data_IF_640681084809
#
_entry.id   IF_640681084809
#
_cell.length_a   1.000
_cell.length_b   1.000
_cell.length_c   1.000
_cell.angle_alpha   90.00
_cell.angle_beta   90.00
_cell.angle_gamma   90.00
#
_symmetry.space_group_name_H-M   'P 1'
#
loop_
_entity.id
_entity.type
_entity.pdbx_description
1 polymer ?
#
# COMPACT_ATOMS: atom_id res chain seq x y z
N UNK A 1 1.34 39.24 22.77
CA UNK A 1 1.80 38.80 21.71
C UNK A 1 2.44 37.35 21.72
N UNK A 2 3.26 37.01 22.69
CA UNK A 2 4.17 35.64 23.11
C UNK A 2 3.08 34.48 22.76
N UNK A 3 1.99 34.49 23.42
CA UNK A 3 0.70 33.88 23.31
C UNK A 3 0.66 33.15 22.00
N UNK A 4 -0.13 34.33 20.92
CA UNK A 4 -0.06 34.20 19.58
C UNK A 4 0.73 33.77 18.54
N UNK A 5 2.32 33.90 18.91
CA UNK A 5 2.97 33.16 17.96
C UNK A 5 3.13 32.06 18.70
N UNK A 6 2.79 31.68 19.99
CA UNK A 6 3.23 30.07 19.93
C UNK A 6 2.04 29.45 19.91
N UNK A 7 0.51 29.93 19.54
CA UNK A 7 -0.74 29.12 19.14
C UNK A 7 -0.21 29.09 17.18
N UNK A 8 0.80 29.90 16.54
CA UNK A 8 1.07 30.02 14.98
C UNK A 8 1.86 28.96 14.96
N UNK A 9 2.97 28.45 15.82
CA UNK A 9 4.29 28.15 16.07
C UNK A 9 3.60 26.07 15.97
N UNK A 10 2.56 26.05 16.88
CA UNK A 10 1.73 24.77 16.98
C UNK A 10 0.97 24.42 15.96
N UNK A 11 -0.08 24.99 15.27
CA UNK A 11 -0.83 25.17 14.18
C UNK A 11 0.38 24.74 13.59
N UNK A 12 1.52 25.18 13.01
CA UNK A 12 2.38 24.85 11.59
C UNK A 12 3.06 23.25 12.02
N UNK A 13 3.34 22.86 13.19
CA UNK A 13 3.60 21.49 13.58
C UNK A 13 2.37 20.51 13.53
N UNK A 14 1.03 20.81 13.56
CA UNK A 14 -0.09 19.96 13.22
C UNK A 14 0.05 19.21 11.80
N UNK A 15 0.27 20.17 10.71
CA UNK A 15 0.17 19.79 9.64
C UNK A 15 1.39 18.62 9.17
N UNK A 16 2.03 17.70 10.16
CA UNK A 16 2.80 17.09 9.74
C UNK A 16 2.43 15.39 10.19
N UNK A 17 0.84 15.21 10.10
CA UNK A 17 0.70 13.88 10.22
C UNK A 17 0.40 13.08 8.70
N UNK A 18 1.57 12.79 8.66
CA UNK A 18 1.86 11.89 7.64
C UNK A 18 0.77 10.62 7.50
N UNK A 19 -0.29 10.31 7.20
CA UNK A 19 -0.91 9.16 6.78
C UNK A 19 -0.29 8.13 5.82
N UNK A 20 -0.80 7.11 6.48
CA UNK A 20 -0.09 5.95 5.34
C UNK A 20 -0.97 6.11 4.12
N UNK A 21 -0.02 6.00 3.02
CA UNK A 21 -0.52 6.51 1.29
C UNK A 21 -1.16 5.15 1.57
N UNK A 22 -2.24 5.26 0.84
CA UNK A 22 -3.19 4.45 0.28
C UNK A 22 -2.85 3.22 -0.09
N UNK A 23 -3.50 1.75 0.32
CA UNK A 23 -2.69 0.69 -0.42
C UNK A 23 -3.64 0.44 -1.53
N UNK A 24 -2.77 -0.34 -2.62
CA UNK A 24 -0.86 -0.49 -2.38
C UNK A 24 -0.62 0.39 -3.05
N UNK A 25 0.83 1.11 -2.45
CA UNK A 25 1.40 1.81 -3.02
C UNK A 25 2.81 1.54 -3.33
N UNK A 26 2.66 0.39 -3.87
CA UNK A 26 3.80 -0.44 -4.60
C UNK A 26 3.18 -1.80 -5.44
N UNK A 27 3.79 -2.30 -6.29
CA UNK A 27 4.24 -3.87 -6.88
C UNK A 27 3.72 -4.09 -5.70
N UNK A 28 3.37 -5.77 -5.58
CA UNK A 28 2.94 -6.83 -4.63
C UNK A 28 3.70 -8.13 -5.44
N UNK A 29 4.42 -8.86 -4.38
CA UNK A 29 4.46 -10.42 -4.69
C UNK A 29 4.02 -11.30 -4.16
N UNK A 30 3.28 -12.29 -4.61
CA UNK A 30 2.31 -13.41 -4.42
C UNK A 30 3.00 -14.61 -4.49
N UNK A 31 3.48 -15.10 -3.11
CA UNK A 31 3.74 -16.18 -2.83
C UNK A 31 3.27 -17.40 -2.73
N UNK A 32 3.50 -18.06 -4.04
CA UNK A 32 3.11 -19.31 -3.99
C UNK A 32 4.14 -20.58 -3.36
N UNK A 33 3.97 -21.32 -2.12
CA UNK A 33 5.17 -22.04 -1.25
C UNK A 33 4.86 -23.54 -1.81
N UNK A 34 5.18 -23.97 -3.24
CA UNK A 34 4.55 -24.92 -3.81
C UNK A 34 5.40 -25.23 -4.94
N UNK A 35 5.59 -26.37 -5.32
CA UNK A 35 6.19 -26.52 -7.47
C UNK A 35 5.40 -25.99 -7.90
N UNK A 36 6.11 -25.10 -9.08
CA UNK A 36 5.33 -24.43 -10.57
C UNK A 36 4.46 -25.29 -11.19
N UNK A 37 3.37 -25.35 -11.39
CA UNK A 37 2.54 -26.46 -12.50
C UNK A 37 1.65 -27.12 -11.55
N UNK A 38 1.58 -27.25 -10.04
CA UNK A 38 0.84 -27.91 -8.71
C UNK A 38 -0.48 -26.65 -9.09
N UNK A 39 -1.43 -27.68 -8.55
CA UNK A 39 -2.95 -27.38 -7.71
C UNK A 39 -2.61 -25.54 -7.34
N UNK A 40 -1.85 -24.71 -6.57
CA UNK A 40 -1.68 -24.12 -6.22
C UNK A 40 -1.08 -22.68 -7.01
N UNK A 41 -0.09 -23.27 -7.90
CA UNK A 41 0.37 -22.40 -8.83
C UNK A 41 -1.13 -22.08 -9.91
N UNK A 42 -1.41 -22.96 -10.47
CA UNK A 42 -2.17 -23.12 -11.43
C UNK A 42 -3.70 -22.06 -11.07
N UNK A 43 -3.75 -22.72 -9.92
CA UNK A 43 -5.10 -21.42 -9.15
C UNK A 43 -4.29 -19.93 -8.71
N UNK A 44 -3.06 -19.55 -8.77
CA UNK A 44 -2.03 -18.67 -8.12
C UNK A 44 -2.32 -18.24 -9.36
N UNK A 45 -1.66 -17.92 -10.37
CA UNK A 45 -1.72 -17.54 -11.76
C UNK A 45 -2.37 -16.74 -12.42
N UNK A 46 -4.04 -17.42 -12.17
CA UNK A 46 -5.26 -16.35 -12.61
C UNK A 46 -5.72 -15.26 -11.81
N UNK A 47 -5.56 -15.73 -10.05
CA UNK A 47 -5.80 -14.91 -9.03
C UNK A 47 -5.15 -13.09 -8.78
N UNK A 48 -3.51 -13.51 -9.13
CA UNK A 48 -2.92 -12.64 -9.74
C UNK A 48 -3.30 -11.74 -10.55
N UNK A 49 -3.09 -12.10 -11.64
CA UNK A 49 -3.80 -11.25 -12.84
C UNK A 49 -5.25 -10.43 -12.71
N UNK A 50 -6.17 -11.06 -11.69
CA UNK A 50 -7.50 -10.50 -11.70
C UNK A 50 -7.31 -9.70 -10.48
N UNK A 51 -6.41 -9.71 -9.54
CA UNK A 51 -6.02 -8.90 -8.50
C UNK A 51 -5.36 -7.51 -9.29
N UNK A 52 -4.59 -7.55 -9.96
CA UNK A 52 -4.15 -6.48 -10.63
C UNK A 52 -5.23 -5.26 -10.91
N UNK A 53 -6.06 -6.23 -11.75
CA UNK A 53 -7.05 -5.13 -12.11
C UNK A 53 -7.91 -4.54 -11.16
N UNK A 54 -7.98 -4.87 -10.17
CA UNK A 54 -8.88 -4.75 -8.80
C UNK A 54 -7.85 -3.25 -8.70
N UNK A 55 -6.81 -4.04 -8.17
CA UNK A 55 -5.90 -3.13 -7.20
C UNK A 55 -4.99 -2.11 -7.89
N UNK A 56 -4.83 -2.04 -9.56
CA UNK A 56 -4.10 -1.28 -10.64
C UNK A 56 -3.14 -1.24 -9.88
N UNK A 57 -2.31 -1.86 -9.47
CA UNK A 57 -0.90 -1.99 -9.14
C UNK A 57 -0.62 -3.64 -9.52
N UNK A 58 0.87 -3.98 -9.78
CA UNK A 58 1.42 -5.22 -10.60
C UNK A 58 0.87 -6.16 -9.58
N UNK A 59 0.73 -7.56 -9.42
CA UNK A 59 0.96 -8.67 -9.06
C UNK A 59 1.32 -10.04 -8.88
N UNK A 60 2.92 -10.00 -8.72
CA UNK A 60 3.60 -11.18 -9.91
C UNK A 60 4.08 -12.51 -8.63
#
# INVERSE_FOLDING_TARGET
MKRIVFALIAALTAAGAQAQDAFPSRAMTMIVPFPPGGVADITGRPTAAAMEKILRHPVT
#
